data_IF_839026364890
#
_entry.id   IF_839026364890
#
_cell.length_a   1.000
_cell.length_b   1.000
_cell.length_c   1.000
_cell.angle_alpha   90.00
_cell.angle_beta   90.00
_cell.angle_gamma   90.00
#
_symmetry.space_group_name_H-M   'P 1'
#
loop_
_entity.id
_entity.type
_entity.pdbx_description
1 polymer ?
#
# COMPACT_ATOMS: atom_id res chain seq x y z
N UNK A 1 -3.76 -9.41 9.99
CA UNK A 1 -3.09 -9.55 8.53
C UNK A 1 -3.39 -8.39 7.51
N UNK A 2 -2.47 -8.29 6.94
CA UNK A 2 -2.99 -7.01 5.78
C UNK A 2 -4.19 -7.15 5.17
N UNK A 3 -4.73 -7.74 4.89
CA UNK A 3 -6.18 -7.86 4.21
C UNK A 3 -7.66 -6.90 5.62
N UNK A 4 -7.24 -7.13 6.49
CA UNK A 4 -7.70 -6.51 7.48
C UNK A 4 -7.57 -5.12 7.39
N UNK A 5 -6.15 -4.84 7.09
CA UNK A 5 -6.10 -3.00 7.27
C UNK A 5 -6.87 -2.56 5.69
N UNK A 6 -6.38 -3.55 4.78
CA UNK A 6 -6.98 -2.86 3.43
C UNK A 6 -8.60 -2.46 3.71
N UNK A 7 -9.30 -3.43 4.15
CA UNK A 7 -10.47 -3.33 4.18
C UNK A 7 -10.53 -2.22 5.07
N UNK A 8 -10.20 -2.08 6.34
CA UNK A 8 -10.42 -0.75 6.97
C UNK A 8 -10.17 0.38 6.49
N UNK A 9 -8.91 0.51 5.66
CA UNK A 9 -8.32 1.92 4.64
C UNK A 9 -9.51 2.21 3.81
N UNK A 10 -10.29 0.74 2.89
CA UNK A 10 -10.92 1.05 2.17
C UNK A 10 -12.22 1.96 2.64
N UNK A 11 -13.23 0.58 3.56
CA UNK A 11 -14.27 0.91 4.15
C UNK A 11 -14.58 2.19 5.33
N UNK A 12 -13.66 2.83 5.68
CA UNK A 12 -13.57 4.36 6.58
C UNK A 12 -12.74 5.32 6.13
N UNK A 13 -11.99 4.99 4.86
CA UNK A 13 -11.49 5.96 4.18
C UNK A 13 -10.39 6.53 5.70
N UNK A 14 -9.70 6.00 6.30
CA UNK A 14 -9.01 5.98 7.24
C UNK A 14 -7.53 5.90 6.65
N UNK A 15 -7.00 7.53 7.04
CA UNK A 15 -5.79 7.96 6.75
C UNK A 15 -4.56 6.99 7.69
N UNK A 16 -4.64 6.88 8.72
CA UNK A 16 -3.86 6.70 9.95
C UNK A 16 -4.01 4.97 9.54
N UNK A 17 -4.78 4.46 9.07
CA UNK A 17 -4.52 2.89 8.85
C UNK A 17 -4.00 3.03 6.99
N UNK A 18 -4.38 3.26 6.15
CA UNK A 18 -3.23 3.56 4.95
C UNK A 18 -2.03 4.08 5.09
N UNK A 19 -1.65 4.98 6.27
CA UNK A 19 -0.10 5.36 6.54
C UNK A 19 0.20 4.13 7.44
N UNK A 20 -0.11 3.29 8.11
CA UNK A 20 0.30 2.48 8.53
C UNK A 20 0.81 1.12 7.57
N UNK A 21 -0.51 0.76 7.02
CA UNK A 21 0.09 0.13 5.23
C UNK A 21 1.50 0.50 4.72
N UNK A 22 1.56 1.56 4.53
CA UNK A 22 2.35 2.52 3.92
C UNK A 22 4.15 2.14 4.46
N UNK A 23 3.75 2.66 6.16
CA UNK A 23 4.87 2.56 7.01
C UNK A 23 5.65 0.52 7.07
N UNK A 24 4.57 -0.11 6.71
CA UNK A 24 5.10 -1.19 6.95
C UNK A 24 5.75 -2.20 5.72
N UNK A 25 5.54 -1.57 4.40
CA UNK A 25 6.31 -1.62 3.17
C UNK A 25 7.51 -0.65 2.91
N UNK A 26 7.65 0.58 3.99
CA UNK A 26 8.87 1.65 3.84
C UNK A 26 10.24 0.41 3.85
N UNK A 27 10.53 -0.34 4.75
CA UNK A 27 11.68 -1.23 4.52
C UNK A 27 12.15 -1.64 3.32
N UNK A 28 10.76 -2.20 2.48
CA UNK A 28 11.48 -3.05 1.46
C UNK A 28 11.41 -1.50 0.06
N UNK A 29 10.39 -0.14 0.54
CA UNK A 29 10.41 0.42 -0.67
C UNK A 29 11.80 1.30 -0.20
N UNK A 30 12.73 1.34 0.76
CA UNK A 30 14.20 2.27 1.01
C UNK A 30 15.38 0.96 0.50
N UNK A 31 15.12 -0.56 0.35
CA UNK A 31 16.01 -1.44 -0.07
C UNK A 31 15.78 -1.12 -1.62
N UNK A 32 14.88 -1.03 -2.02
CA UNK A 32 14.69 -0.81 -3.69
C UNK A 32 14.85 0.42 -4.17
N UNK A 33 15.01 1.58 -3.58
CA UNK A 33 14.91 2.87 -3.86
C UNK A 33 16.82 3.01 -4.12
N UNK A 34 17.90 2.22 -3.97
CA UNK A 34 19.08 2.28 -2.93
C UNK A 34 19.55 1.90 -4.55
N UNK A 35 18.89 1.12 -5.56
CA UNK A 35 19.31 0.93 -6.75
C UNK A 35 18.81 1.53 -8.20
N UNK A 36 18.09 3.23 -7.09
CA UNK A 36 18.02 4.02 -8.21
C UNK A 36 19.42 5.20 -7.90
N UNK A 37 19.96 5.77 -8.93
CA UNK A 37 20.66 7.65 -8.66
C UNK A 37 20.05 8.06 -7.82
N UNK A 38 20.99 8.58 -6.82
CA UNK A 38 20.23 9.17 -5.90
C UNK A 38 19.18 10.83 -5.75
N UNK A 39 19.73 11.23 -7.08
CA UNK A 39 19.03 12.08 -7.76
C UNK A 39 17.23 11.99 -8.37
N UNK A 40 17.13 10.67 -8.64
CA UNK A 40 15.38 10.22 -8.70
C UNK A 40 15.04 9.71 -7.48
N UNK A 41 15.91 9.44 -6.54
CA UNK A 41 15.29 8.60 -5.44
C UNK A 41 14.37 9.26 -4.43
N UNK A 42 14.22 10.52 -4.52
CA UNK A 42 12.82 11.32 -3.72
C UNK A 42 11.59 11.40 -4.87
N UNK A 43 11.79 11.75 -5.83
CA UNK A 43 10.95 11.29 -6.97
C UNK A 43 10.10 10.44 -6.84
N UNK A 44 11.11 9.19 -7.05
CA UNK A 44 10.58 8.02 -7.24
C UNK A 44 9.70 7.57 -5.97
N UNK A 45 10.19 7.91 -4.59
CA UNK A 45 9.69 7.58 -3.31
C UNK A 45 8.38 8.01 -3.55
N UNK A 46 8.29 8.96 -3.40
CA UNK A 46 6.74 9.92 -3.64
C UNK A 46 5.88 9.28 -4.51
N UNK A 47 6.41 9.11 -6.11
CA UNK A 47 5.24 8.73 -6.96
C UNK A 47 4.85 7.18 -6.52
N UNK A 48 5.89 6.36 -5.76
CA UNK A 48 5.63 5.01 -5.47
C UNK A 48 4.61 4.88 -4.41
N UNK A 49 4.66 5.87 -3.45
CA UNK A 49 3.89 6.11 -2.15
C UNK A 49 2.19 6.28 -2.53
N UNK A 50 2.14 7.09 -3.91
CA UNK A 50 1.27 7.54 -4.45
C UNK A 50 0.24 6.63 -5.33
N UNK A 51 1.26 5.80 -5.78
CA UNK A 51 0.57 4.22 -6.34
C UNK A 51 0.04 3.62 -5.36
N UNK A 52 0.70 3.28 -4.48
CA UNK A 52 0.26 2.28 -3.39
C UNK A 52 -0.71 3.12 -2.80
N UNK A 53 -1.50 4.32 -2.40
CA UNK A 53 -2.32 4.60 -2.13
C UNK A 53 -3.28 4.03 -3.04
N UNK A 54 -3.26 4.58 -4.45
CA UNK A 54 -4.00 4.53 -5.36
C UNK A 54 -4.58 2.93 -5.25
N UNK A 55 -3.36 2.12 -5.31
CA UNK A 55 -4.12 0.17 -5.43
C UNK A 55 -4.88 0.25 -4.06
N UNK A 56 -4.17 0.71 -2.86
CA UNK A 56 -4.78 0.48 -1.20
C UNK A 56 -6.86 0.78 -1.22
N UNK A 57 -7.04 1.68 -2.29
CA UNK A 57 -8.16 2.40 -2.67
C UNK A 57 -8.73 1.65 -3.68
N UNK A 58 -8.30 1.21 -4.43
CA UNK A 58 -8.54 0.44 -5.49
C UNK A 58 -9.16 -0.95 -5.68
N UNK A 59 -7.94 -1.88 -5.20
CA UNK A 59 -7.94 -3.28 -4.87
C UNK A 59 -9.22 -3.89 -4.59
N UNK A 60 -9.90 -4.70 -5.42
CA UNK A 60 -10.47 -5.83 -5.17
C UNK A 60 -10.62 -6.62 -4.14
N UNK A 61 -10.82 -6.42 -2.88
CA UNK A 61 -11.10 -7.18 -1.72
C UNK A 61 -11.98 -8.11 -1.99
N UNK A 62 -13.49 -8.05 -2.72
CA UNK A 62 -14.47 -9.15 -2.93
C UNK A 62 -14.03 -10.12 -3.35
N UNK A 63 -13.07 -10.63 -4.61
CA UNK A 63 -12.33 -11.77 -4.85
C UNK A 63 -11.92 -12.73 -3.97
N UNK A 64 -11.49 -12.60 -3.00
CA UNK A 64 -11.14 -13.04 -1.65
C UNK A 64 -12.29 -13.63 -1.06
N UNK A 65 -13.54 -13.11 -0.39
CA UNK A 65 -14.63 -13.06 0.14
C UNK A 65 -15.44 -14.22 -0.39
N UNK A 66 -14.98 -14.68 -1.50
CA UNK A 66 -15.68 -16.28 -2.73
C UNK A 66 -15.58 -17.04 -2.35
N UNK A 67 -13.54 -17.26 -1.51
CA UNK A 67 -13.36 -18.62 -1.34
C UNK A 67 -13.63 -19.03 0.33
N UNK A 68 -14.13 -18.61 1.17
CA UNK A 68 -14.23 -18.94 2.45
C UNK A 68 -15.74 -19.34 2.56
N UNK A 69 -16.78 -19.47 1.57
CA UNK A 69 -17.86 -19.65 1.46
C UNK A 69 -18.90 -20.92 0.73
N UNK A 70 -17.46 -21.85 1.10
CA UNK A 70 -17.63 -23.32 -0.02
C UNK A 70 -17.28 -24.44 0.75
#
# INVERSE_FOLDING_TARGET
MLAKLLIQAQQHQDPEVTLHILESFTPKIKASLRQVSADYRDDLKQELYLKMIEVIQTFDIRGDQKKNEK
#
